data_IF_718734432407
#
_entry.id   IF_718734432407
#
_cell.length_a   1.000
_cell.length_b   1.000
_cell.length_c   1.000
_cell.angle_alpha   90.00
_cell.angle_beta   90.00
_cell.angle_gamma   90.00
#
_symmetry.space_group_name_H-M   'P 1'
#
loop_
_entity.id
_entity.type
_entity.pdbx_description
1 polymer ?
#
# COMPACT_ATOMS: atom_id res chain seq x y z
N UNK A 1 -4.72 -27.97 -8.20
CA UNK A 1 -5.46 -26.08 -8.81
C UNK A 1 -4.69 -25.20 -8.09
N UNK A 2 -4.43 -24.36 -8.41
CA UNK A 2 -3.71 -23.29 -7.55
C UNK A 2 -4.83 -22.64 -6.82
N UNK A 3 -4.76 -22.45 -4.95
CA UNK A 3 -5.84 -22.23 -4.54
C UNK A 3 -5.85 -20.42 -5.26
N UNK A 4 -7.05 -19.76 -6.27
CA UNK A 4 -7.61 -18.59 -6.14
C UNK A 4 -7.44 -17.46 -5.59
N UNK A 5 -6.10 -16.42 -5.20
CA UNK A 5 -5.92 -15.94 -4.14
C UNK A 5 -7.26 -14.36 -3.80
N UNK A 6 -7.75 -14.87 -3.14
CA UNK A 6 -8.73 -13.40 -2.77
C UNK A 6 -8.67 -12.69 -1.89
N UNK A 7 -9.19 -11.25 -1.65
CA UNK A 7 -8.94 -10.29 -0.94
C UNK A 7 -10.71 -10.57 -0.16
N UNK A 8 -11.70 -11.48 0.28
CA UNK A 8 -12.14 -11.23 0.71
C UNK A 8 -12.02 -11.41 2.28
N UNK A 9 -12.68 -11.10 2.98
CA UNK A 9 -12.49 -11.07 4.59
C UNK A 9 -11.20 -9.58 4.99
N UNK A 10 -10.27 -9.10 3.79
CA UNK A 10 -9.33 -8.26 4.58
C UNK A 10 -9.72 -6.61 3.84
N UNK A 11 -9.34 -5.89 4.38
CA UNK A 11 -9.90 -4.37 4.40
C UNK A 11 -7.85 -3.86 4.03
N UNK A 12 -7.69 -2.87 3.06
CA UNK A 12 -6.70 -2.29 2.29
C UNK A 12 -6.66 -1.30 2.97
N UNK A 13 -5.14 -0.41 3.19
CA UNK A 13 -5.32 0.77 3.44
C UNK A 13 -3.61 1.14 2.48
N UNK A 14 -4.10 2.44 1.74
CA UNK A 14 -3.08 3.22 0.73
C UNK A 14 -3.02 4.18 1.13
N UNK A 15 -1.87 5.25 0.27
CA UNK A 15 -2.14 6.27 -0.32
C UNK A 15 -3.13 6.39 -1.32
N UNK A 16 -3.86 7.64 -1.19
CA UNK A 16 -4.98 8.16 -2.25
C UNK A 16 -4.50 8.44 -3.45
N UNK A 17 -2.98 8.19 -3.97
CA UNK A 17 -2.49 8.43 -5.29
C UNK A 17 -2.86 7.18 -6.05
N UNK A 18 -3.33 5.86 -5.17
CA UNK A 18 -3.51 4.35 -5.80
C UNK A 18 -5.42 4.41 -6.08
N UNK A 19 -5.42 5.31 -5.75
CA UNK A 19 -7.22 5.16 -5.78
C UNK A 19 -7.58 5.02 -7.40
N UNK A 20 -7.41 5.27 -8.76
CA UNK A 20 -8.03 5.10 -9.49
C UNK A 20 -7.48 3.43 -10.02
N UNK A 21 -6.61 3.29 -9.30
CA UNK A 21 -6.13 1.67 -9.97
C UNK A 21 -6.58 0.71 -8.83
N UNK A 22 -6.92 0.65 -7.98
CA UNK A 22 -7.64 -0.20 -6.56
C UNK A 22 -8.98 0.21 -7.37
N UNK A 23 -9.88 1.17 -7.76
CA UNK A 23 -11.05 1.43 -7.68
C UNK A 23 -11.18 0.36 -8.86
N UNK A 24 -10.68 0.59 -10.01
CA UNK A 24 -10.53 -0.51 -11.30
C UNK A 24 -10.01 -1.98 -11.12
N UNK A 25 -9.38 -2.35 -10.22
CA UNK A 25 -9.50 -3.59 -9.62
C UNK A 25 -10.56 -4.16 -9.00
N UNK A 26 -11.35 -3.25 -8.31
CA UNK A 26 -12.08 -2.95 -7.65
C UNK A 26 -13.17 -4.01 -8.73
N UNK A 27 -13.57 -2.70 -9.65
CA UNK A 27 -14.81 -2.54 -10.49
C UNK A 27 -14.71 -4.19 -11.15
N UNK A 28 -13.64 -4.39 -11.51
CA UNK A 28 -13.21 -5.19 -12.48
C UNK A 28 -13.47 -7.18 -11.52
N UNK A 29 -13.64 -6.79 -10.44
CA UNK A 29 -13.87 -7.97 -9.83
C UNK A 29 -12.14 -8.79 -9.29
N UNK A 30 -11.08 -8.24 -9.65
CA UNK A 30 -9.87 -8.80 -9.19
C UNK A 30 -9.82 -8.43 -7.99
N UNK A 31 -9.99 -7.29 -7.15
CA UNK A 31 -9.83 -7.32 -6.01
C UNK A 31 -11.42 -7.01 -5.58
N UNK A 32 -11.53 -8.05 -4.44
CA UNK A 32 -12.58 -8.38 -3.73
C UNK A 32 -12.47 -7.57 -2.20
N UNK A 33 -11.98 -7.14 -2.11
CA UNK A 33 -11.55 -6.41 -0.51
C UNK A 33 -13.21 -6.03 0.13
N UNK A 34 -13.58 -5.80 1.61
CA UNK A 34 -14.71 -5.53 2.27
C UNK A 34 -14.38 -4.24 2.45
N UNK A 35 -13.15 -3.28 2.45
CA UNK A 35 -13.01 -2.20 2.50
C UNK A 35 -11.79 -1.83 1.97
N UNK A 36 -11.82 -0.73 0.96
CA UNK A 36 -9.99 0.16 0.52
C UNK A 36 -10.44 1.50 1.58
N UNK A 37 -9.36 1.63 2.34
CA UNK A 37 -9.34 3.41 2.79
C UNK A 37 -7.94 3.85 2.18
N UNK A 38 -7.69 5.13 2.71
CA UNK A 38 -6.94 6.12 2.22
C UNK A 38 -6.40 6.94 3.20
N UNK A 39 -4.93 6.82 2.90
CA UNK A 39 -4.49 8.53 3.40
C UNK A 39 -4.48 9.39 2.15
N UNK A 40 -4.57 10.81 2.66
CA UNK A 40 -4.04 11.94 1.84
C UNK A 40 -2.55 11.55 0.68
N UNK A 41 -2.55 11.68 -0.64
CA UNK A 41 -1.59 11.62 -1.36
C UNK A 41 -0.51 12.22 -0.85
N UNK A 42 0.32 11.98 -0.94
CA UNK A 42 1.77 12.85 -0.88
C UNK A 42 2.25 12.88 0.36
N UNK A 43 1.69 12.09 1.25
CA UNK A 43 2.33 12.30 2.47
C UNK A 43 3.73 11.41 2.75
N UNK A 44 4.69 10.84 1.77
CA UNK A 44 5.44 10.49 1.44
C UNK A 44 6.34 11.34 2.51
N UNK A 45 5.92 12.87 1.81
CA UNK A 45 6.81 13.85 2.59
C UNK A 45 6.84 14.39 3.41
N UNK A 46 5.58 14.45 4.12
CA UNK A 46 5.30 14.56 5.71
C UNK A 46 5.03 13.62 6.83
N UNK A 47 6.13 12.73 7.27
CA UNK A 47 6.40 11.82 8.21
C UNK A 47 5.16 11.64 8.95
N UNK A 48 5.31 12.79 10.03
CA UNK A 48 4.38 13.02 11.20
C UNK A 48 2.98 12.83 10.94
N UNK A 49 2.28 13.07 9.50
CA UNK A 49 1.14 13.27 9.35
C UNK A 49 0.79 11.83 8.86
N UNK A 50 1.77 10.85 7.86
CA UNK A 50 1.63 9.43 7.53
C UNK A 50 1.17 8.97 8.94
N UNK A 51 1.83 8.90 9.57
CA UNK A 51 2.19 8.14 10.44
C UNK A 51 0.53 8.61 11.35
N UNK A 52 0.34 9.60 11.45
CA UNK A 52 -1.15 9.79 12.30
C UNK A 52 -2.59 9.29 11.56
N UNK A 53 -2.08 9.86 9.86
CA UNK A 53 -3.51 8.63 9.12
C UNK A 53 -3.42 7.72 9.39
N UNK A 54 -2.18 6.63 8.60
CA UNK A 54 -1.60 5.43 9.24
C UNK A 54 -2.40 4.76 10.24
N UNK A 55 -2.35 5.08 10.96
CA UNK A 55 -2.83 4.62 12.86
C UNK A 55 -4.07 4.89 12.14
N UNK A 56 -4.97 6.03 12.09
CA UNK A 56 -6.39 6.51 12.23
C UNK A 56 -6.70 5.13 11.24
N UNK A 57 -6.34 5.47 10.14
CA UNK A 57 -7.05 4.11 8.94
C UNK A 57 -6.91 2.75 9.25
N UNK A 58 -5.48 2.54 10.31
CA UNK A 58 -5.62 1.03 10.86
C UNK A 58 -6.82 0.81 11.69
N UNK A 59 -7.17 1.76 12.84
CA UNK A 59 -8.51 2.14 13.53
C UNK A 59 -9.84 1.71 12.61
N UNK A 60 -9.67 2.38 12.03
CA UNK A 60 -11.22 2.35 10.55
C UNK A 60 -11.02 1.01 10.28
N UNK A 61 -10.10 0.42 9.65
CA UNK A 61 -10.06 -0.49 9.31
C UNK A 61 -10.54 -1.59 9.85
N UNK A 62 -10.56 -1.96 11.23
CA UNK A 62 -10.34 -2.93 12.48
C UNK A 62 -11.97 -3.14 12.34
N UNK A 63 -12.83 -2.21 12.03
CA UNK A 63 -14.26 -2.13 12.12
C UNK A 63 -15.02 -3.10 10.97
N UNK A 64 -14.07 -3.05 9.90
CA UNK A 64 -14.61 -3.86 8.47
C UNK A 64 -14.32 -5.39 8.24
N UNK A 65 -12.48 -5.43 8.72
CA UNK A 65 -11.91 -6.80 8.59
C UNK A 65 -11.32 -6.89 9.87
N UNK A 66 -11.05 -8.09 10.57
CA UNK A 66 -9.94 -8.42 11.16
C UNK A 66 -8.53 -8.79 10.60
N UNK A 67 -8.38 -8.81 9.21
CA UNK A 67 -7.28 -9.02 8.26
C UNK A 67 -7.21 -7.57 7.52
N UNK A 68 -5.90 -7.10 7.72
CA UNK A 68 -5.38 -5.38 7.10
C UNK A 68 -4.49 -6.02 6.19
N UNK A 69 -4.58 -5.23 4.70
CA UNK A 69 -3.36 -5.19 4.15
C UNK A 69 -3.45 -3.66 3.67
N UNK A 70 -1.56 -3.36 4.20
CA UNK A 70 -1.09 -2.05 4.18
C UNK A 70 -0.36 -2.09 2.74
N UNK A 71 -0.89 -1.44 1.51
CA UNK A 71 0.07 -0.83 0.73
C UNK A 71 0.48 0.09 0.58
N UNK A 72 1.86 -0.18 1.10
CA UNK A 72 2.91 0.73 1.09
C UNK A 72 4.23 0.00 1.06
N UNK A 73 5.20 0.81 0.62
CA UNK A 73 6.75 0.70 -0.10
C UNK A 73 7.74 0.94 1.04
N UNK A 74 8.51 0.62 1.06
CA UNK A 74 9.70 0.80 2.12
C UNK A 74 9.94 2.50 2.21
N UNK A 75 10.16 2.94 0.62
CA UNK A 75 9.96 4.30 0.54
C UNK A 75 8.73 5.17 0.80
N UNK A 76 7.44 5.20 1.44
CA UNK A 76 6.52 5.40 1.54
C UNK A 76 6.83 6.47 2.69
N UNK A 77 7.74 5.82 3.76
CA UNK A 77 7.54 6.59 5.32
C UNK A 77 9.34 6.35 5.38
N UNK A 78 10.10 7.83 5.44
CA UNK A 78 11.04 7.46 6.39
C UNK A 78 11.23 8.37 7.73
N UNK A 79 11.64 8.03 9.00
CA UNK A 79 11.17 8.35 9.97
C UNK A 79 12.65 9.69 10.24
N UNK A 80 12.93 10.99 9.86
CA UNK A 80 14.37 11.38 9.26
C UNK A 80 15.43 11.30 10.99
N UNK A 81 14.43 10.91 12.19
CA UNK A 81 14.84 11.27 13.75
C UNK A 81 15.49 10.05 14.09
N UNK A 82 14.71 8.89 13.31
CA UNK A 82 15.08 7.45 14.01
C UNK A 82 14.54 6.33 12.15
N UNK A 83 15.51 6.18 11.00
CA UNK A 83 15.64 5.39 10.51
C UNK A 83 15.65 4.07 10.59
N UNK A 84 15.24 3.50 11.86
CA UNK A 84 15.31 2.37 12.03
C UNK A 84 13.76 2.10 12.36
N UNK A 85 12.79 3.18 12.44
CA UNK A 85 11.29 3.32 12.38
C UNK A 85 10.71 3.23 11.16
N UNK A 86 10.13 1.90 10.73
CA UNK A 86 9.81 1.91 9.41
C UNK A 86 7.70 1.59 9.94
N UNK A 87 7.40 1.54 8.09
CA UNK A 87 6.09 1.09 8.42
C UNK A 87 5.79 0.01 9.29
N UNK A 88 6.81 -1.09 9.01
CA UNK A 88 6.11 -2.61 9.75
C UNK A 88 6.51 -2.11 10.85
N UNK A 89 7.31 -1.48 12.00
CA UNK A 89 7.24 -1.34 13.11
C UNK A 89 5.98 -0.30 13.46
N UNK A 90 5.46 0.80 13.01
CA UNK A 90 4.61 1.67 12.67
C UNK A 90 3.30 0.72 13.38
N UNK A 91 2.93 -0.74 12.19
CA UNK A 91 1.96 -1.21 12.49
C UNK A 91 2.39 -2.08 13.98
N UNK A 92 3.38 -2.64 13.81
CA UNK A 92 3.41 -3.34 15.43
C UNK A 92 3.12 -2.83 16.63
N UNK A 93 3.43 -1.14 16.20
CA UNK A 93 2.86 -0.12 17.41
C UNK A 93 1.25 -0.08 17.54
N UNK A 94 0.95 -0.44 16.89
CA UNK A 94 -0.69 -0.29 16.60
C UNK A 94 -1.34 -1.74 17.37
N UNK A 95 -0.86 -2.64 17.63
CA UNK A 95 -1.09 -4.26 18.37
C UNK A 95 -1.97 -4.98 17.00
N UNK A 96 -2.13 -4.75 15.95
CA UNK A 96 -3.00 -5.21 14.69
C UNK A 96 -2.56 -6.40 14.41
N UNK A 97 -3.18 -7.35 13.59
CA UNK A 97 -2.68 -8.47 12.43
C UNK A 97 -3.53 -7.34 11.33
N UNK A 98 -2.12 -6.43 10.52
CA UNK A 98 -1.80 -6.14 9.33
C UNK A 98 -0.19 -6.52 8.79
N UNK A 99 -0.70 -6.70 7.60
CA UNK A 99 0.84 -7.24 7.00
C UNK A 99 0.65 -5.97 6.19
N UNK A 100 2.12 -5.94 5.03
CA UNK A 100 2.46 -4.83 5.00
C UNK A 100 2.53 -5.20 3.25
N UNK A 101 2.80 -4.86 2.18
CA UNK A 101 3.41 -5.67 1.10
C UNK A 101 4.53 -5.87 0.88
N UNK A 102 5.30 -6.39 0.36
CA UNK A 102 6.31 -6.12 -0.32
C UNK A 102 6.99 -5.14 -1.76
N UNK A 103 6.55 -3.92 -1.15
CA UNK A 103 6.99 -3.12 -2.31
C UNK A 103 8.70 -1.93 -1.93
N UNK A 104 9.16 -1.52 -2.88
CA UNK A 104 10.09 -0.52 -2.43
C UNK A 104 9.29 1.22 -2.28
N UNK A 105 8.22 1.07 -3.40
CA UNK A 105 8.14 2.37 -3.93
C UNK A 105 6.61 1.66 -4.15
N UNK A 106 6.26 3.29 -4.60
CA UNK A 106 4.41 3.10 -5.56
C UNK A 106 4.43 2.10 -6.93
N UNK A 107 5.60 2.55 -7.38
CA UNK A 107 5.64 1.81 -9.05
C UNK A 107 5.60 0.38 -9.02
N UNK A 108 6.59 -0.22 -7.63
CA UNK A 108 6.73 -1.68 -7.69
C UNK A 108 5.54 -2.63 -6.85
N UNK A 109 4.24 -1.07 -6.82
CA UNK A 109 3.01 -1.46 -6.46
C UNK A 109 2.16 -1.83 -7.50
N UNK A 110 2.54 -1.45 -8.62
CA UNK A 110 1.81 -1.47 -10.47
C UNK A 110 2.75 -2.49 -11.51
N UNK A 111 3.88 -2.60 -11.00
CA UNK A 111 4.95 -3.60 -11.80
C UNK A 111 6.11 -3.42 -10.68
N UNK A 112 6.65 -4.95 -10.89
CA UNK A 112 7.89 -4.85 -10.12
C UNK A 112 8.54 -4.94 -11.15
N UNK A 113 10.30 -4.81 -10.59
CA UNK A 113 11.26 -4.61 -11.34
C UNK A 113 11.32 -5.20 -12.62
N UNK A 114 11.18 -6.74 -12.66
CA UNK A 114 11.12 -7.89 -13.35
C UNK A 114 9.97 -7.38 -14.46
N UNK A 115 8.87 -6.92 -14.22
CA UNK A 115 7.56 -6.80 -15.08
C UNK A 115 8.36 -5.09 -15.99
N UNK A 116 8.28 -4.52 -14.79
CA UNK A 116 9.03 -2.93 -15.82
C UNK A 116 10.39 -3.12 -17.02
N UNK A 117 11.38 -4.52 -16.71
CA UNK A 117 12.17 -4.70 -17.69
C UNK A 117 11.95 -5.29 -18.97
N UNK A 118 10.31 -6.11 -18.59
CA UNK A 118 9.39 -6.83 -19.83
C UNK A 118 9.31 -5.71 -20.77
N UNK A 119 8.58 -4.79 -19.53
CA UNK A 119 7.61 -3.59 -20.67
C UNK A 119 9.02 -2.68 -21.03
N UNK A 120 10.22 -2.25 -20.87
CA UNK A 120 10.83 -1.05 -21.09
C UNK A 120 11.45 -2.22 -22.49
N UNK A 121 11.45 -3.40 -22.67
CA UNK A 121 11.74 -4.55 -24.19
C UNK A 121 13.65 -3.75 -24.02
N UNK A 122 14.30 -3.62 -23.06
CA UNK A 122 15.84 -2.94 -22.93
C UNK A 122 15.88 -1.78 -23.38
N UNK A 123 14.89 -0.75 -23.35
CA UNK A 123 15.29 0.71 -23.21
C UNK A 123 15.15 1.20 -21.87
N UNK A 124 15.84 2.59 -22.24
CA UNK A 124 16.07 3.42 -20.82
C UNK A 124 14.67 4.10 -20.47
N UNK A 125 13.43 3.88 -19.42
CA UNK A 125 12.37 4.34 -19.10
C UNK A 125 12.06 5.04 -18.05
N UNK A 126 11.56 6.12 -17.98
CA UNK A 126 11.48 6.65 -16.88
C UNK A 126 10.06 6.40 -16.09
N UNK A 127 9.88 5.97 -15.10
CA UNK A 127 8.50 5.30 -14.45
C UNK A 127 8.31 6.01 -13.43
N UNK A 128 6.71 6.77 -13.61
CA UNK A 128 5.79 7.49 -12.91
C UNK A 128 4.94 7.43 -12.83
N UNK A 129 4.40 7.25 -11.72
CA UNK A 129 3.01 7.53 -11.19
C UNK A 129 2.14 9.06 -11.41
N UNK A 130 0.68 9.36 -12.03
CA UNK A 130 0.41 10.18 -11.69
C UNK A 130 0.01 10.46 -10.33
N UNK A 131 0.79 11.38 -9.58
CA UNK A 131 1.25 11.96 -8.64
C UNK A 131 1.86 12.12 -7.90
#
# INVERSE_FOLDING_TARGET
>A
MPKKTTFQGRSLISCGTLRPELSYLKETGSLNANKILYTTPGLHEIPWEFEKQLKKQIDNAKRYSQEIIVVYGERCFIDTKDPSRDIDKLIQETGVNARRIKAKNCIDMLADLGEREKISGGRKVYWLSPG
#
